data_IF_743891079988
#
_entry.id   IF_743891079988
#
_cell.length_a   1.000
_cell.length_b   1.000
_cell.length_c   1.000
_cell.angle_alpha   90.00
_cell.angle_beta   90.00
_cell.angle_gamma   90.00
#
_symmetry.space_group_name_H-M   'P 1'
#
loop_
_entity.id
_entity.type
_entity.pdbx_description
1 polymer ?
#
# COMPACT_ATOMS: atom_id res chain seq x y z
N UNK A 1 -27.51 -2.96 7.25
CA UNK A 1 -26.25 -2.44 7.35
C UNK A 1 -25.43 -2.70 5.47
N UNK A 2 -24.83 -2.10 4.46
CA UNK A 2 -25.01 -2.37 3.22
C UNK A 2 -23.18 -2.57 3.73
N UNK A 3 -23.03 -3.93 3.27
CA UNK A 3 -21.68 -4.58 3.04
C UNK A 3 -21.13 -4.06 1.83
N UNK A 4 -19.81 -3.36 1.86
CA UNK A 4 -18.87 -3.04 0.49
C UNK A 4 -18.50 -3.98 0.28
N UNK A 5 -19.18 -4.97 -1.05
CA UNK A 5 -19.26 -5.92 -2.03
C UNK A 5 -17.96 -5.24 -3.20
N UNK A 6 -17.38 -6.23 -3.55
CA UNK A 6 -16.41 -6.08 -4.68
C UNK A 6 -17.03 -6.88 -5.91
N UNK A 7 -18.07 -7.84 -5.97
CA UNK A 7 -18.58 -8.00 -7.04
C UNK A 7 -19.95 -7.53 -7.05
N UNK A 8 -20.41 -6.71 -8.19
CA UNK A 8 -21.73 -7.25 -8.81
C UNK A 8 -21.41 -6.04 -10.30
N UNK A 9 -21.54 -6.44 -11.37
CA UNK A 9 -21.20 -5.43 -12.79
C UNK A 9 -20.22 -5.77 -13.01
N UNK A 10 -20.01 -6.78 -13.57
CA UNK A 10 -18.35 -7.26 -14.81
C UNK A 10 -19.16 -7.98 -15.88
N UNK A 11 -20.21 -7.99 -16.60
CA UNK A 11 -20.23 -8.81 -17.45
C UNK A 11 -20.91 -8.43 -19.33
N UNK A 12 -21.43 -7.00 -19.44
CA UNK A 12 -21.64 -6.22 -20.34
C UNK A 12 -21.17 -4.91 -20.86
N UNK A 13 -20.89 -4.21 -19.93
CA UNK A 13 -19.92 -2.63 -20.53
C UNK A 13 -18.78 -2.36 -20.43
N UNK A 14 -17.47 -3.17 -20.18
CA UNK A 14 -16.33 -3.06 -20.92
C UNK A 14 -15.62 -3.31 -22.46
N UNK A 15 -16.49 -4.06 -23.14
CA UNK A 15 -16.19 -4.30 -24.30
C UNK A 15 -16.04 -3.12 -25.59
N UNK A 16 -16.47 -1.49 -25.28
CA UNK A 16 -16.17 -0.90 -26.16
C UNK A 16 -15.24 0.03 -25.59
N UNK A 17 -14.96 0.56 -24.77
CA UNK A 17 -13.98 1.54 -23.78
C UNK A 17 -12.65 1.59 -24.41
N UNK A 18 -12.07 0.09 -24.95
CA UNK A 18 -11.08 0.17 -25.30
C UNK A 18 -10.28 0.21 -26.76
N UNK A 19 -11.58 0.20 -27.37
CA UNK A 19 -10.98 0.73 -28.54
C UNK A 19 -11.05 2.03 -29.23
N UNK A 20 -11.37 3.04 -28.62
CA UNK A 20 -12.40 4.60 -28.97
C UNK A 20 -10.70 5.15 -28.83
N UNK A 21 -9.43 5.21 -28.12
CA UNK A 21 -8.58 6.36 -28.02
C UNK A 21 -7.08 5.88 -27.91
N UNK A 22 -6.30 5.69 -28.59
CA UNK A 22 -5.39 4.84 -28.89
C UNK A 22 -3.92 5.95 -29.26
N UNK A 23 -4.30 7.29 -28.83
CA UNK A 23 -2.89 8.14 -28.70
C UNK A 23 -2.74 9.52 -27.80
N UNK A 24 -4.15 9.48 -27.05
CA UNK A 24 -3.77 10.81 -26.18
C UNK A 24 -3.28 10.65 -24.82
N UNK A 25 -3.29 9.20 -24.40
CA UNK A 25 -3.13 8.81 -22.52
C UNK A 25 -1.21 8.38 -22.86
N UNK A 26 -0.50 8.40 -23.77
CA UNK A 26 0.98 8.45 -24.04
C UNK A 26 1.65 9.38 -23.26
N UNK A 27 1.30 10.70 -23.44
CA UNK A 27 1.82 11.77 -22.79
C UNK A 27 1.53 12.11 -21.44
N UNK A 28 -0.09 11.47 -20.93
CA UNK A 28 -0.69 11.75 -19.65
C UNK A 28 0.17 10.88 -18.78
N UNK A 29 0.44 9.67 -19.38
CA UNK A 29 1.13 8.10 -18.87
C UNK A 29 2.56 8.53 -18.31
N UNK A 30 3.53 9.37 -19.25
CA UNK A 30 4.86 10.14 -19.11
C UNK A 30 4.88 11.04 -18.09
N UNK A 31 3.80 11.62 -17.74
CA UNK A 31 3.95 12.82 -16.48
C UNK A 31 3.75 12.47 -15.37
N UNK A 32 3.04 10.84 -15.15
CA UNK A 32 2.90 9.82 -14.48
C UNK A 32 3.92 9.08 -13.79
N UNK A 33 4.55 9.22 -14.87
CA UNK A 33 6.48 7.92 -14.43
C UNK A 33 7.35 9.03 -14.09
N UNK A 34 7.24 10.11 -13.75
CA UNK A 34 8.24 10.58 -12.27
C UNK A 34 8.37 10.22 -11.22
N UNK A 35 9.50 8.78 -11.23
CA UNK A 35 10.02 9.02 -10.01
C UNK A 35 10.17 10.12 -8.96
N UNK A 36 10.07 9.77 -7.92
CA UNK A 36 10.07 10.73 -6.63
C UNK A 36 11.03 12.03 -6.71
N UNK A 37 10.49 13.10 -7.12
CA UNK A 37 11.91 14.62 -7.05
C UNK A 37 12.65 14.02 -6.10
N UNK A 38 13.85 14.22 -6.33
CA UNK A 38 14.65 14.15 -5.65
C UNK A 38 14.54 15.18 -3.72
N UNK A 39 13.49 16.28 -4.52
CA UNK A 39 12.61 17.08 -3.27
C UNK A 39 11.65 16.68 -2.38
N UNK A 40 10.61 15.57 -3.27
CA UNK A 40 9.71 14.58 -2.51
C UNK A 40 10.81 13.79 -1.57
N UNK A 41 11.78 12.80 -1.70
CA UNK A 41 13.01 12.59 -1.25
C UNK A 41 13.25 13.43 0.35
N UNK A 42 13.57 14.36 0.15
CA UNK A 42 14.21 15.35 1.17
C UNK A 42 13.14 16.25 1.99
N UNK A 43 11.81 16.17 1.22
CA UNK A 43 10.66 17.09 1.75
C UNK A 43 10.06 15.87 2.77
N UNK A 44 10.37 14.60 3.05
CA UNK A 44 9.26 13.78 3.60
C UNK A 44 10.16 13.01 5.09
N UNK A 45 11.50 13.31 4.69
CA UNK A 45 12.30 13.28 6.33
C UNK A 45 13.48 14.42 6.88
N UNK A 46 13.45 15.53 6.04
CA UNK A 46 14.41 16.74 6.48
C UNK A 46 13.51 17.66 7.29
N UNK A 47 13.38 17.60 8.33
CA UNK A 47 13.26 17.90 9.66
C UNK A 47 14.15 17.83 10.72
N UNK A 48 15.29 18.14 11.14
CA UNK A 48 16.41 18.13 12.25
C UNK A 48 16.76 16.98 12.58
N UNK A 49 17.63 16.29 11.74
CA UNK A 49 18.65 15.39 12.09
C UNK A 49 19.81 14.85 11.14
N UNK A 50 21.11 14.42 11.73
CA UNK A 50 21.96 13.84 10.98
C UNK A 50 21.94 12.80 9.74
N UNK A 51 20.33 12.28 9.72
CA UNK A 51 20.28 10.75 9.25
C UNK A 51 20.43 10.51 7.71
N UNK A 52 21.50 9.89 7.80
CA UNK A 52 22.23 9.42 6.52
C UNK A 52 21.33 8.13 5.58
N UNK A 53 20.55 9.00 4.31
CA UNK A 53 19.72 8.64 3.43
C UNK A 53 20.39 7.08 2.60
N UNK A 54 19.44 6.04 2.92
CA UNK A 54 20.54 4.58 1.96
C UNK A 54 20.00 4.38 0.90
N UNK A 55 20.60 4.29 -0.01
CA UNK A 55 20.41 3.84 -1.54
C UNK A 55 19.85 2.45 -1.33
N UNK A 56 18.21 2.28 -1.88
CA UNK A 56 17.46 0.73 -2.08
C UNK A 56 18.52 -0.40 -2.23
N UNK A 57 18.68 -0.99 -1.68
CA UNK A 57 19.87 -2.37 -1.82
C UNK A 57 19.37 -3.02 -3.18
N UNK A 58 18.02 -3.14 -3.47
CA UNK A 58 17.15 -4.59 -4.39
C UNK A 58 17.20 -4.07 -5.63
N UNK A 59 17.15 -5.17 -6.25
CA UNK A 59 16.72 -4.49 -7.63
C UNK A 59 15.39 -5.03 -7.33
N UNK A 60 14.76 -3.93 -8.43
CA UNK A 60 13.51 -3.84 -8.79
C UNK A 60 13.46 -4.38 -10.35
N UNK A 61 12.20 -5.79 -10.47
CA UNK A 61 12.94 -6.37 -12.19
C UNK A 61 10.93 -6.48 -12.05
N UNK A 62 10.95 -6.33 -13.93
CA UNK A 62 9.44 -6.21 -14.34
C UNK A 62 9.67 -8.29 -14.39
N UNK A 63 7.91 -8.15 -14.31
CA UNK A 63 7.74 -10.13 -14.50
C UNK A 63 7.79 -10.19 -15.80
N UNK A 64 8.04 -11.61 -16.52
CA UNK A 64 7.49 -11.31 -18.00
C UNK A 64 6.23 -11.28 -18.51
N UNK A 65 6.48 -11.09 -19.80
CA UNK A 65 4.95 -10.43 -20.51
C UNK A 65 4.03 -11.65 -20.66
N UNK A 66 4.23 -12.61 -20.41
CA UNK A 66 2.92 -13.48 -20.42
C UNK A 66 2.41 -13.52 -19.44
N UNK A 67 3.58 -14.10 -18.03
CA UNK A 67 2.23 -13.94 -16.67
C UNK A 67 2.07 -12.51 -16.30
N UNK A 68 2.25 -11.33 -16.93
CA UNK A 68 2.15 -9.94 -16.36
C UNK A 68 0.61 -9.78 -17.16
N UNK A 69 0.42 -10.47 -18.73
CA UNK A 69 -1.16 -10.07 -19.12
C UNK A 69 -1.90 -11.09 -18.22
N UNK A 70 -1.47 -12.13 -17.95
CA UNK A 70 -2.45 -13.44 -17.46
C UNK A 70 -3.00 -12.61 -15.61
N UNK A 71 -1.66 -12.11 -15.05
CA UNK A 71 -1.86 -11.23 -13.95
C UNK A 71 -2.97 -10.10 -14.37
N UNK A 72 -2.56 -9.28 -15.67
CA UNK A 72 -3.78 -7.97 -15.73
C UNK A 72 -5.12 -8.14 -15.87
N UNK A 73 -4.91 -9.34 -16.67
CA UNK A 73 -6.58 -10.01 -16.40
C UNK A 73 -7.52 -10.76 -15.28
N UNK A 74 -6.63 -11.20 -14.58
CA UNK A 74 -7.42 -11.00 -12.91
C UNK A 74 -7.02 -9.89 -11.90
N UNK A 75 -6.17 -9.16 -12.32
CA UNK A 75 -6.37 -8.09 -11.32
C UNK A 75 -6.60 -6.74 -11.80
N UNK A 76 -8.23 -6.42 -11.81
CA UNK A 76 -8.36 -5.48 -12.49
C UNK A 76 -8.15 -3.89 -11.69
N UNK A 77 -7.78 -4.21 -10.77
CA UNK A 77 -7.07 -2.48 -10.28
C UNK A 77 -5.54 -2.13 -10.82
N UNK A 78 -5.08 -3.01 -11.15
CA UNK A 78 -3.48 -2.78 -11.79
C UNK A 78 -3.67 -2.51 -13.67
N UNK A 79 -3.13 -1.49 -13.95
CA UNK A 79 -2.56 -0.90 -15.46
C UNK A 79 -1.42 -1.57 -15.85
N UNK A 80 -0.17 -1.32 -15.08
CA UNK A 80 1.05 -1.00 -15.50
C UNK A 80 1.71 -1.81 -15.17
N UNK A 81 1.03 -3.43 -14.64
CA UNK A 81 2.09 -4.72 -14.60
C UNK A 81 2.49 -4.99 -12.90
N UNK A 82 3.77 -5.57 -13.03
CA UNK A 82 4.06 -6.08 -11.35
C UNK A 82 5.60 -6.44 -11.71
N UNK A 83 5.66 -6.28 -10.10
CA UNK A 83 6.96 -6.38 -10.43
C UNK A 83 7.95 -7.01 -9.23
N UNK A 84 9.15 -7.68 -9.49
CA UNK A 84 9.59 -8.93 -8.68
C UNK A 84 11.34 -8.02 -8.02
N UNK A 85 10.90 -8.22 -6.69
CA UNK A 85 12.17 -7.51 -5.61
C UNK A 85 13.21 -8.00 -4.74
N UNK A 86 14.73 -7.91 -5.62
CA UNK A 86 15.57 -8.91 -4.73
C UNK A 86 15.47 -10.57 -4.85
N UNK A 87 16.59 -10.41 -4.22
CA UNK A 87 16.63 -12.25 -4.83
C UNK A 87 15.72 -13.19 -4.36
N UNK A 88 14.94 -12.71 -3.10
CA UNK A 88 13.58 -13.58 -3.01
C UNK A 88 12.68 -13.36 -3.63
N UNK A 89 12.69 -12.52 -5.18
CA UNK A 89 10.98 -12.26 -6.23
C UNK A 89 10.23 -11.89 -5.13
N UNK A 90 10.26 -11.10 -4.23
CA UNK A 90 8.93 -10.72 -3.64
C UNK A 90 8.21 -9.79 -4.71
N UNK A 91 6.85 -9.76 -4.47
CA UNK A 91 5.85 -9.51 -5.76
C UNK A 91 4.87 -8.67 -5.08
N UNK A 92 4.98 -7.61 -6.19
CA UNK A 92 4.09 -6.19 -5.83
C UNK A 92 3.54 -5.47 -7.41
N UNK A 93 2.48 -5.31 -7.09
CA UNK A 93 2.52 -4.01 -8.14
C UNK A 93 3.45 -3.57 -8.81
N UNK A 94 3.59 -2.68 -9.86
CA UNK A 94 4.27 -1.91 -9.96
C UNK A 94 4.48 -0.33 -9.66
N UNK A 95 3.39 0.11 -8.97
CA UNK A 95 3.76 0.84 -8.28
C UNK A 95 4.37 1.19 -7.00
N UNK A 96 4.68 -0.24 -6.80
CA UNK A 96 6.21 0.11 -5.28
C UNK A 96 7.15 0.25 -6.07
N UNK A 97 7.80 0.51 -7.32
CA UNK A 97 8.97 0.75 -7.55
C UNK A 97 9.40 2.12 -6.96
N UNK A 98 8.26 3.49 -7.25
CA UNK A 98 8.25 4.50 -6.95
C UNK A 98 8.48 5.01 -5.57
N UNK A 99 7.99 3.94 -4.66
CA UNK A 99 8.14 4.25 -3.11
C UNK A 99 8.77 3.44 -2.14
N UNK A 100 9.46 2.39 -3.06
CA UNK A 100 10.49 1.09 -2.30
C UNK A 100 12.06 2.26 -1.78
N UNK A 101 12.56 3.05 -1.73
CA UNK A 101 13.75 3.91 -1.41
C UNK A 101 12.57 4.25 -0.04
N UNK A 102 11.91 5.33 -0.51
CA UNK A 102 10.66 5.51 0.89
C UNK A 102 10.61 4.92 1.95
N UNK A 103 10.27 4.20 1.61
CA UNK A 103 9.81 2.85 2.43
C UNK A 103 11.05 2.51 3.37
N UNK A 104 12.37 2.11 2.79
CA UNK A 104 13.14 1.36 3.02
C UNK A 104 14.21 2.47 4.12
N UNK A 105 13.89 4.48 3.67
CA UNK A 105 14.04 5.14 4.70
C UNK A 105 13.13 5.51 5.49
N UNK A 106 12.16 5.12 5.66
CA UNK A 106 11.33 5.58 6.24
C UNK A 106 11.69 6.16 7.88
N UNK A 107 11.63 6.89 8.42
CA UNK A 107 12.16 6.99 9.91
C UNK A 107 11.74 6.50 11.30
N UNK A 108 11.67 5.34 11.49
CA UNK A 108 11.02 4.79 12.82
C UNK A 108 11.44 5.82 13.88
N UNK A 109 10.22 5.58 15.05
CA UNK A 109 10.68 6.17 16.52
C UNK A 109 10.63 5.07 16.99
N UNK A 110 10.81 5.45 18.35
CA UNK A 110 11.02 4.79 19.21
C UNK A 110 9.60 4.23 20.58
N UNK A 111 8.45 5.01 20.27
CA UNK A 111 7.66 4.92 20.68
C UNK A 111 6.38 4.00 19.59
N UNK A 112 6.98 4.41 18.62
CA UNK A 112 6.49 3.29 17.29
C UNK A 112 5.68 2.01 17.95
N UNK A 113 4.31 2.21 17.12
CA UNK A 113 3.81 0.22 17.48
C UNK A 113 3.39 -0.12 15.76
N UNK A 114 4.20 -0.88 15.39
CA UNK A 114 3.97 -1.84 14.02
C UNK A 114 3.70 -3.31 14.03
N UNK A 115 2.78 -3.72 13.10
CA UNK A 115 2.16 -4.72 12.90
C UNK A 115 2.79 -4.87 11.35
N UNK A 116 3.26 -5.87 11.22
CA UNK A 116 4.02 -6.54 10.19
C UNK A 116 3.63 -8.07 10.02
N UNK A 117 2.83 -8.18 8.94
CA UNK A 117 2.29 -9.39 8.84
C UNK A 117 2.20 -9.86 7.09
N UNK A 118 2.04 -11.30 6.84
CA UNK A 118 1.15 -11.61 5.50
C UNK A 118 0.21 -11.15 5.06
N UNK A 119 -0.23 -10.57 4.09
CA UNK A 119 -2.03 -10.30 3.58
C UNK A 119 -2.65 -11.64 4.53
N UNK A 120 -3.88 -10.92 4.75
CA UNK A 120 -5.03 -12.06 5.37
C UNK A 120 -4.41 -13.03 6.68
N UNK A 121 -3.38 -12.90 7.24
CA UNK A 121 -3.16 -13.50 8.53
C UNK A 121 -3.69 -13.19 9.55
N UNK A 122 -4.73 -12.55 10.00
CA UNK A 122 -5.29 -11.87 10.94
C UNK A 122 -4.78 -10.14 11.34
N UNK A 123 -4.29 -9.80 10.46
CA UNK A 123 -3.85 -8.35 10.82
C UNK A 123 -4.84 -7.53 10.91
N UNK A 124 -6.08 -7.74 10.73
CA UNK A 124 -7.33 -6.66 11.47
C UNK A 124 -7.81 -6.83 12.57
N UNK A 125 -7.64 -8.10 13.30
CA UNK A 125 -7.83 -8.30 14.72
C UNK A 125 -6.65 -8.37 15.16
N UNK A 126 -5.33 -8.27 15.25
CA UNK A 126 -4.44 -7.78 16.18
C UNK A 126 -4.33 -5.90 15.71
N UNK A 127 -4.58 -5.50 14.51
CA UNK A 127 -4.97 -4.11 14.91
C UNK A 127 -5.70 -3.18 15.96
N UNK A 128 -7.08 -3.94 16.09
CA UNK A 128 -7.95 -3.71 16.77
C UNK A 128 -7.14 -3.61 18.37
N UNK A 129 -7.28 -5.11 18.66
CA UNK A 129 -6.34 -5.49 20.35
C UNK A 129 -5.37 -4.94 20.49
N UNK A 130 -3.59 -4.26 19.80
CA UNK A 130 -3.13 -3.61 20.06
C UNK A 130 -3.24 -2.15 20.32
N UNK A 131 -4.59 -1.83 19.48
CA UNK A 131 -5.07 -0.27 19.39
C UNK A 131 -5.34 -0.17 20.76
N UNK A 132 -6.62 -0.75 21.13
CA UNK A 132 -7.12 -0.71 22.37
C UNK A 132 -6.12 -0.72 23.68
N UNK A 133 -5.37 -2.08 23.90
CA UNK A 133 -4.36 -2.15 25.20
C UNK A 133 -3.55 -0.57 25.16
N UNK A 134 -3.24 -0.08 23.71
CA UNK A 134 -2.17 0.79 23.75
C UNK A 134 -2.92 2.18 24.56
N UNK A 135 -4.13 2.40 24.01
CA UNK A 135 -5.08 3.27 24.49
C UNK A 135 -5.63 3.09 25.52
N UNK A 136 -5.43 2.66 26.70
CA UNK A 136 -6.37 2.04 28.12
C UNK A 136 -7.60 1.87 27.76
N UNK A 137 -7.76 0.48 26.90
CA UNK A 137 -9.24 0.14 26.17
C UNK A 137 -10.35 1.57 25.81
N UNK A 138 -9.60 2.11 25.08
CA UNK A 138 -10.95 3.50 24.57
C UNK A 138 -12.01 2.70 23.36
N UNK A 139 -12.75 2.41 23.94
CA UNK A 139 -13.71 1.90 22.70
C UNK A 139 -14.68 3.00 21.67
N UNK A 140 -14.40 3.60 22.94
CA UNK A 140 -15.27 5.40 22.60
C UNK A 140 -14.77 5.62 21.44
N UNK A 141 -13.73 5.93 21.06
CA UNK A 141 -12.88 6.37 20.10
C UNK A 141 -12.81 5.08 19.17
N UNK A 142 -12.23 4.13 19.42
CA UNK A 142 -12.04 2.60 18.41
C UNK A 142 -13.24 2.65 17.50
N UNK A 143 -14.40 2.92 17.77
CA UNK A 143 -15.92 2.90 17.37
C UNK A 143 -16.09 3.82 16.31
N UNK A 144 -15.61 5.35 16.95
CA UNK A 144 -15.67 6.54 15.95
C UNK A 144 -14.64 6.92 14.98
N UNK A 145 -13.47 6.49 15.07
CA UNK A 145 -12.27 6.73 13.75
C UNK A 145 -12.41 5.66 13.24
N UNK A 146 -12.08 5.77 12.15
CA UNK A 146 -11.90 4.23 11.23
C UNK A 146 -10.84 3.98 11.66
N UNK A 147 -10.56 2.79 11.29
CA UNK A 147 -9.16 1.93 11.05
C UNK A 147 -8.08 2.28 10.52
N UNK A 148 -8.04 2.74 9.55
CA UNK A 148 -6.88 2.99 8.51
C UNK A 148 -6.81 4.45 8.90
N UNK A 149 -7.70 5.62 9.60
CA UNK A 149 -6.63 6.44 10.22
C UNK A 149 -6.40 6.15 11.33
N UNK A 150 -6.77 5.10 11.88
CA UNK A 150 -5.94 4.75 13.45
C UNK A 150 -4.73 4.09 13.18
N UNK A 151 -4.31 3.17 12.13
CA UNK A 151 -3.09 2.23 11.71
C UNK A 151 -2.90 2.99 9.96
N UNK A 152 -2.43 3.91 9.86
CA UNK A 152 -2.36 4.05 8.67
C UNK A 152 -1.29 2.78 7.88
N UNK A 153 -1.64 2.20 6.71
CA UNK A 153 -1.42 1.53 5.91
C UNK A 153 0.01 1.72 4.90
N UNK A 154 1.16 1.54 5.22
CA UNK A 154 2.40 2.10 4.62
C UNK A 154 2.32 2.29 3.06
N UNK A 155 2.59 1.26 2.94
CA UNK A 155 2.44 1.16 1.75
C UNK A 155 1.19 0.85 0.50
N UNK A 156 0.07 0.91 0.78
CA UNK A 156 -1.19 1.29 0.02
C UNK A 156 -1.51 1.82 -0.80
N UNK A 157 -1.16 2.72 -0.87
CA UNK A 157 -0.59 3.39 -2.63
C UNK A 157 0.13 3.17 -3.36
N UNK A 158 1.06 2.26 -2.97
CA UNK A 158 1.55 1.30 -4.27
C UNK A 158 0.58 0.58 -4.89
N UNK A 159 -0.19 0.24 -3.64
CA UNK A 159 -1.80 -0.82 -4.38
C UNK A 159 -2.59 -0.37 -5.54
N UNK A 160 -2.32 1.45 -5.21
CA UNK A 160 -3.39 1.93 -5.94
C UNK A 160 -3.07 2.22 -7.73
N UNK A 161 -3.30 1.87 -8.48
CA UNK A 161 -3.15 2.36 -9.86
C UNK A 161 -3.72 4.03 -10.11
N UNK A 162 -2.77 4.98 -10.40
CA UNK A 162 -4.01 6.70 -11.04
C UNK A 162 -4.56 6.48 -11.62
N UNK A 163 -5.13 5.50 -12.74
CA UNK A 163 -6.54 5.56 -13.57
C UNK A 163 -7.09 4.69 -12.75
N UNK A 164 -7.17 4.12 -12.25
CA UNK A 164 -8.07 3.69 -11.36
C UNK A 164 -8.74 4.41 -10.17
N UNK A 165 -7.96 5.30 -9.61
CA UNK A 165 -7.93 6.12 -8.57
C UNK A 165 -8.88 7.51 -9.70
N UNK A 166 -8.50 7.40 -10.82
CA UNK A 166 -9.55 8.84 -11.43
C UNK A 166 -11.02 8.37 -11.85
N UNK A 167 -11.20 6.72 -12.25
CA UNK A 167 -12.22 6.05 -12.69
C UNK A 167 -13.40 6.47 -11.33
N UNK A 168 -12.16 6.15 -9.85
CA UNK A 168 -13.42 5.98 -8.76
C UNK A 168 -13.86 7.51 -8.45
N UNK A 169 -12.99 8.57 -8.51
CA UNK A 169 -13.46 9.24 -8.45
C UNK A 169 -14.42 10.08 -9.58
N UNK A 170 -14.55 9.68 -10.51
CA UNK A 170 -15.32 10.17 -11.41
C UNK A 170 -16.74 9.71 -10.72
N UNK A 171 -16.72 7.91 -10.71
CA UNK A 171 -17.84 7.43 -10.12
C UNK A 171 -18.53 8.49 -8.80
N UNK A 172 -17.84 8.64 -8.38
CA UNK A 172 -18.44 9.66 -6.88
C UNK A 172 -18.33 10.75 -6.81
N UNK A 173 -18.42 11.30 -7.88
CA UNK A 173 -18.24 12.92 -8.12
C UNK A 173 -19.47 13.59 -7.44
N UNK A 174 -20.69 12.95 -7.25
CA UNK A 174 -21.58 13.39 -7.15
C UNK A 174 -21.78 13.51 -5.46
N UNK A 175 -20.56 12.91 -4.47
CA UNK A 175 -20.76 12.66 -3.70
C UNK A 175 -18.93 13.31 -2.92
N UNK A 176 -19.07 14.61 -2.56
CA UNK A 176 -18.25 15.22 -1.99
C UNK A 176 -16.99 14.44 -1.31
N UNK A 177 -17.89 13.52 0.15
CA UNK A 177 -17.79 13.52 1.35
C UNK A 177 -16.46 11.58 0.83
N UNK A 178 -17.25 11.26 -0.54
CA UNK A 178 -16.41 9.79 -0.94
C UNK A 178 -15.05 10.13 -1.57
N UNK A 179 -15.11 11.76 -2.88
CA UNK A 179 -13.98 11.59 -3.26
C UNK A 179 -12.90 12.16 -2.15
N UNK A 180 -13.03 12.50 -0.99
CA UNK A 180 -12.27 13.25 0.06
C UNK A 180 -12.08 12.10 0.56
N UNK A 181 -12.47 11.01 0.64
CA UNK A 181 -12.40 9.68 1.27
C UNK A 181 -11.41 9.44 0.58
N UNK A 182 -11.73 9.11 -0.73
CA UNK A 182 -11.35 8.42 -1.74
C UNK A 182 -9.30 9.10 -2.35
N UNK A 183 -9.25 10.32 -1.77
CA UNK A 183 -8.13 11.40 -2.10
C UNK A 183 -7.11 10.61 -0.71
N UNK A 184 -7.82 10.61 0.22
CA UNK A 184 -7.32 10.92 1.59
C UNK A 184 -6.91 9.17 2.01
N UNK A 185 -7.25 8.41 1.68
CA UNK A 185 -6.68 6.67 1.64
C UNK A 185 -5.78 6.65 0.57
N UNK A 186 -6.07 7.31 -0.71
CA UNK A 186 -4.60 6.48 -1.43
C UNK A 186 -3.59 7.53 -1.31
N UNK A 187 -3.79 8.47 -0.80
CA UNK A 187 -2.33 9.20 0.18
C UNK A 187 -1.66 8.82 0.40
N UNK A 188 -0.05 8.86 0.19
CA UNK A 188 0.93 7.68 1.30
C UNK A 188 1.06 7.93 2.15
N UNK A 189 1.10 7.05 2.94
CA UNK A 189 0.69 7.14 4.09
C UNK A 189 1.72 8.12 5.15
N UNK A 190 3.15 7.83 4.71
CA UNK A 190 4.32 8.19 5.34
C UNK A 190 4.03 9.68 5.18
N UNK A 191 3.25 10.93 4.19
CA UNK A 191 2.83 11.86 4.23
C UNK A 191 2.14 12.27 5.78
N UNK A 192 1.39 11.30 6.42
CA UNK A 192 0.83 11.74 7.48
C UNK A 192 1.41 11.21 8.21
N UNK A 193 2.38 9.94 8.67
CA UNK A 193 2.86 9.91 9.68
C UNK A 193 4.09 10.53 10.12
N UNK A 194 4.72 11.27 9.03
CA UNK A 194 5.68 12.46 9.53
C UNK A 194 5.21 13.75 10.25
N UNK A 195 3.89 14.04 9.68
CA UNK A 195 3.31 15.14 10.59
C UNK A 195 2.72 14.77 12.19
N UNK A 196 2.43 13.64 12.03
CA UNK A 196 1.90 13.18 13.55
C UNK A 196 3.07 13.09 14.82
N UNK A 197 2.26 13.97 15.56
CA UNK A 197 3.61 14.05 16.92
C UNK A 197 2.86 13.09 18.04
N UNK A 198 1.42 12.45 17.76
CA UNK A 198 1.52 11.81 18.53
C UNK A 198 1.86 10.06 18.11
N UNK A 199 1.82 8.98 19.42
CA UNK A 199 1.93 7.75 19.18
C UNK A 199 1.69 6.80 17.69
N UNK A 200 2.29 6.44 17.33
CA UNK A 200 2.52 6.52 15.49
C UNK A 200 1.82 4.70 15.57
N UNK A 201 0.69 4.19 15.22
CA UNK A 201 0.53 2.90 14.93
C UNK A 201 0.77 2.47 13.02
N UNK A 202 1.08 1.35 12.94
CA UNK A 202 1.70 2.10 11.11
C UNK A 202 1.30 0.15 11.52
N UNK A 203 0.84 -0.18 9.84
CA UNK A 203 0.53 -1.34 9.47
C UNK A 203 1.23 -2.00 7.95
N UNK A 204 1.96 -2.91 8.16
CA UNK A 204 2.57 -2.93 6.66
C UNK A 204 2.12 -4.30 6.20
N UNK A 205 2.62 -4.67 5.06
CA UNK A 205 2.86 -6.17 4.67
C UNK A 205 3.96 -6.32 3.77
N UNK A 206 4.57 -5.18 4.20
CA UNK A 206 6.30 -5.62 3.77
C UNK A 206 6.99 -6.76 4.16
N UNK A 207 8.07 -7.26 3.78
CA UNK A 207 9.15 -8.19 4.63
C UNK A 207 9.71 -7.33 5.23
N UNK A 208 10.20 -7.57 6.39
CA UNK A 208 11.53 -6.97 6.91
C UNK A 208 12.63 -6.46 6.61
N UNK A 209 13.05 -6.99 4.96
CA UNK A 209 14.20 -6.92 4.45
C UNK A 209 13.88 -5.84 3.39
N UNK A 210 12.63 -5.17 3.53
CA UNK A 210 12.10 -4.07 2.22
C UNK A 210 11.72 -3.14 3.40
N UNK A 211 11.72 -3.09 4.78
CA UNK A 211 11.51 -2.10 5.56
C UNK A 211 12.76 -1.51 6.00
N UNK A 212 12.60 -0.01 6.54
CA UNK A 212 14.07 0.50 7.66
C UNK A 212 14.96 0.04 8.10
N UNK A 213 16.25 -0.91 7.91
CA UNK A 213 16.88 -1.40 8.40
C UNK A 213 17.27 -1.11 9.54
N UNK A 214 17.50 -0.15 10.50
CA UNK A 214 17.31 0.29 12.22
C UNK A 214 15.99 -0.06 12.31
N UNK A 215 14.67 -0.82 11.93
CA UNK A 215 13.71 -0.40 12.31
C UNK A 215 12.95 -1.56 13.77
N UNK A 216 14.16 -2.19 14.13
CA UNK A 216 14.55 -3.28 15.43
C UNK A 216 15.34 -2.75 16.70
N UNK A 217 15.96 -1.69 15.67
CA UNK A 217 16.85 -1.18 16.72
C UNK A 217 16.85 0.13 17.37
N UNK A 218 15.56 0.65 17.11
CA UNK A 218 15.25 1.90 17.36
C UNK A 218 14.35 1.82 18.38
N UNK A 219 14.05 0.68 19.16
CA UNK A 219 13.60 0.49 20.28
C UNK A 219 11.73 0.25 19.87
N UNK A 220 11.35 0.29 18.88
CA UNK A 220 10.19 0.56 18.63
C UNK A 220 9.42 -1.22 18.81
N UNK A 221 8.39 -0.84 19.04
CA UNK A 221 6.97 -2.12 19.40
C UNK A 221 6.85 -2.75 18.16
N UNK A 222 7.40 -3.94 17.45
CA UNK A 222 6.55 -5.00 16.19
C UNK A 222 6.47 -5.85 16.61
N UNK A 223 4.89 -6.46 16.20
CA UNK A 223 4.51 -7.60 16.25
C UNK A 223 3.99 -8.06 15.13
N UNK A 224 4.57 -8.76 14.83
CA UNK A 224 4.04 -9.99 14.18
C UNK A 224 3.14 -11.16 14.23
N UNK A 225 1.98 -11.17 13.34
CA UNK A 225 1.13 -12.26 13.88
C UNK A 225 1.04 -13.09 12.81
N UNK A 226 1.34 -14.05 12.48
CA UNK A 226 1.42 -15.37 11.37
C UNK A 226 0.02 -16.31 12.04
N UNK A 227 -1.18 -15.69 11.49
CA UNK A 227 -1.92 -16.60 11.85
C UNK A 227 -1.88 -17.77 10.47
N UNK A 228 -1.52 -18.72 10.03
CA UNK A 228 -1.43 -19.73 9.42
C UNK A 228 -3.14 -20.30 9.35
N UNK A 229 -4.14 -19.79 8.42
CA UNK A 229 -5.11 -20.13 7.71
C UNK A 229 -4.50 -21.75 7.17
N UNK A 230 -5.22 -22.75 7.45
CA UNK A 230 -5.41 -23.48 6.79
C UNK A 230 -6.24 -23.11 5.29
N UNK A 231 -4.90 -23.32 4.04
CA UNK A 231 -5.52 -23.17 3.16
C UNK A 231 -6.65 -24.60 2.59
N UNK A 232 -7.75 -24.10 2.37
CA UNK A 232 -8.74 -25.17 1.37
C UNK A 232 -8.04 -25.54 0.28
N UNK A 233 -8.41 -26.83 0.04
CA UNK A 233 -7.44 -27.25 -0.99
C UNK A 233 -7.72 -26.83 -2.36
N UNK A 234 -8.64 -25.38 -2.76
CA UNK A 234 -9.60 -24.67 -3.67
C UNK A 234 -8.85 -22.81 -3.41
N UNK A 235 -7.73 -22.87 -2.63
CA UNK A 235 -7.48 -21.24 -2.86
C UNK A 235 -6.25 -21.67 -3.62
N UNK A 236 -6.46 -21.22 -5.52
CA UNK A 236 -5.56 -21.08 -6.09
C UNK A 236 -4.44 -19.90 -5.79
N UNK A 237 -3.57 -20.32 -4.84
CA UNK A 237 -2.29 -19.28 -5.15
C UNK A 237 -1.81 -20.27 -6.12
N UNK A 238 -1.52 -19.22 -7.23
CA UNK A 238 -0.46 -19.45 -8.23
C UNK A 238 0.72 -18.99 -7.86
N UNK A 239 1.45 -20.47 -7.63
CA UNK A 239 2.65 -20.37 -6.73
C UNK A 239 2.97 -20.61 -8.46
N UNK A 240 3.70 -19.42 -8.90
CA UNK A 240 4.53 -19.91 -9.95
C UNK A 240 5.74 -20.50 -10.10
N UNK A 241 6.17 -21.59 -10.76
CA UNK A 241 7.30 -22.41 -10.76
C UNK A 241 8.41 -21.29 -10.98
N UNK A 242 9.89 -21.97 -10.50
CA UNK A 242 11.22 -21.41 -10.25
C UNK A 242 11.05 -20.21 -11.25
#
# INVERSE_FOLDING_TARGET
MPTFNFRVLASEAIRPIVRRYPHSYSLLLLSMMDTPTEELVKDAFHNNNDVKWLKFPFCISDIDARTSARLLNDFTGERSGFVRVGPKKWFFPSGYRRNAEIYYNFQPRSDDVWIVTFPRSGTTWTQELVWLLANNLDYGTASRVPLDARFPFLEFNSFVHPLVKTEFLEENKSSPEKCSLIEEVTKPAWKKLVKTTQKRFIKTHLPFALLPPNLLEVGCKVRTSYLRRAQPQRCHCVVLPP
#
